data_IF_392456594534
#
_entry.id   IF_392456594534
#
_cell.length_a   1.000
_cell.length_b   1.000
_cell.length_c   1.000
_cell.angle_alpha   90.00
_cell.angle_beta   90.00
_cell.angle_gamma   90.00
#
_symmetry.space_group_name_H-M   'P 1'
#
loop_
_entity.id
_entity.type
_entity.pdbx_description
1 polymer ?
#
# COMPACT_ATOMS: atom_id res chain seq x y z
N UNK A 1 13.77 -25.03 -15.54
CA UNK A 1 15.00 -25.04 -14.70
C UNK A 1 14.25 -24.31 -13.53
N UNK A 2 13.87 -25.23 -12.04
CA UNK A 2 13.10 -24.38 -11.64
C UNK A 2 14.46 -24.19 -10.48
N UNK A 3 14.79 -23.02 -10.58
CA UNK A 3 15.13 -21.66 -9.82
C UNK A 3 15.14 -22.35 -8.13
N UNK A 4 15.47 -22.59 -7.17
CA UNK A 4 15.39 -22.53 -5.44
C UNK A 4 16.13 -21.66 -4.87
N UNK A 5 15.69 -20.83 -4.11
CA UNK A 5 15.73 -19.61 -3.21
C UNK A 5 15.28 -20.05 -1.66
N UNK A 6 16.17 -19.86 -0.88
CA UNK A 6 16.21 -20.43 0.68
C UNK A 6 16.01 -19.17 1.27
N UNK A 7 15.39 -18.71 2.62
CA UNK A 7 15.64 -17.81 3.26
C UNK A 7 15.35 -18.04 4.51
N UNK A 8 14.97 -16.95 5.62
CA UNK A 8 14.57 -17.49 7.26
C UNK A 8 13.12 -16.89 6.93
N UNK A 9 12.94 -15.81 6.24
CA UNK A 9 11.72 -15.29 5.88
C UNK A 9 11.02 -14.83 4.21
N UNK A 10 9.92 -15.17 4.05
CA UNK A 10 9.56 -14.89 3.29
C UNK A 10 8.31 -13.64 3.18
N UNK A 11 8.19 -12.29 3.13
CA UNK A 11 7.25 -11.79 2.82
C UNK A 11 6.63 -11.34 2.07
N UNK A 12 5.41 -11.67 1.83
CA UNK A 12 4.88 -11.38 0.62
C UNK A 12 3.36 -9.78 0.51
N UNK A 13 3.80 -9.30 -0.48
CA UNK A 13 3.65 -7.98 -0.94
C UNK A 13 5.13 -6.85 -0.46
N UNK A 14 5.39 -6.23 -1.18
CA UNK A 14 6.17 -4.90 -0.64
C UNK A 14 6.01 -3.77 -0.49
N UNK A 15 4.42 -3.88 -0.10
CA UNK A 15 4.24 -2.61 0.25
C UNK A 15 4.49 -1.65 1.52
N UNK A 16 3.77 -1.01 1.87
CA UNK A 16 4.20 -0.06 3.23
C UNK A 16 4.76 -0.66 4.34
N UNK A 17 3.64 -1.63 4.78
CA UNK A 17 3.95 -2.66 5.61
C UNK A 17 4.90 -3.84 5.42
N UNK A 18 5.30 -4.67 4.46
CA UNK A 18 6.10 -5.64 3.93
C UNK A 18 7.40 -5.10 4.13
N UNK A 19 7.41 -3.76 3.52
CA UNK A 19 8.70 -3.20 3.05
C UNK A 19 9.52 -2.67 4.77
N UNK A 20 8.34 -2.29 5.47
CA UNK A 20 9.51 -1.78 7.00
C UNK A 20 9.68 -3.09 7.66
N UNK A 21 8.88 -4.09 7.15
CA UNK A 21 9.08 -5.67 8.11
C UNK A 21 10.45 -6.07 7.37
N UNK A 22 10.69 -5.77 6.40
CA UNK A 22 11.66 -6.27 5.56
C UNK A 22 13.23 -5.83 6.32
N UNK A 23 13.04 -4.54 6.07
CA UNK A 23 13.40 -4.11 7.05
C UNK A 23 14.48 -4.04 8.33
N UNK A 24 13.10 -4.37 8.89
CA UNK A 24 13.23 -4.69 10.46
C UNK A 24 14.03 -6.18 10.86
N UNK A 25 13.79 -6.99 9.93
CA UNK A 25 14.23 -8.12 9.72
C UNK A 25 15.56 -8.36 9.58
N UNK A 26 15.71 -8.04 8.99
CA UNK A 26 16.98 -7.78 8.51
C UNK A 26 18.48 -7.11 9.01
N UNK A 27 17.80 -5.85 10.00
CA UNK A 27 18.25 -4.59 10.75
C UNK A 27 19.23 -5.18 11.64
N UNK A 28 20.50 -5.21 11.86
CA UNK A 28 21.52 -5.85 12.97
C UNK A 28 21.19 -7.67 13.16
N UNK A 29 20.73 -8.09 12.08
CA UNK A 29 20.58 -9.57 12.27
C UNK A 29 21.14 -10.03 10.79
N UNK A 30 21.65 -11.50 11.02
CA UNK A 30 22.31 -12.75 10.01
C UNK A 30 21.17 -12.87 9.37
N UNK A 31 19.96 -12.68 9.33
CA UNK A 31 19.00 -13.32 8.88
C UNK A 31 18.62 -12.89 6.96
N UNK A 32 18.12 -13.88 6.77
CA UNK A 32 17.90 -13.86 5.05
C UNK A 32 16.42 -13.75 4.32
N UNK A 33 15.90 -12.49 4.02
CA UNK A 33 14.69 -11.83 3.77
C UNK A 33 14.61 -12.47 2.39
N UNK A 34 13.57 -13.10 2.14
CA UNK A 34 13.34 -12.97 0.36
C UNK A 34 11.88 -11.80 0.52
N UNK A 35 11.61 -10.91 0.20
CA UNK A 35 10.19 -9.28 -0.52
C UNK A 35 9.95 -10.26 -1.89
N UNK A 36 8.91 -10.15 -1.99
CA UNK A 36 7.41 -10.43 -2.84
C UNK A 36 6.78 -9.52 -3.04
N UNK A 37 7.21 -8.86 -4.23
CA UNK A 37 5.82 -7.98 -4.55
C UNK A 37 5.79 -8.24 -6.17
N UNK A 38 4.56 -8.29 -6.52
CA UNK A 38 3.54 -8.38 -7.64
C UNK A 38 4.17 -7.10 -9.02
N UNK A 39 4.02 -5.79 -8.24
CA UNK A 39 4.15 -5.01 -8.98
C UNK A 39 5.44 -4.47 -9.26
N UNK A 40 5.78 -3.35 -10.02
CA UNK A 40 7.25 -3.24 -10.40
C UNK A 40 7.93 -2.53 -9.27
N UNK A 41 9.42 -2.34 -9.84
CA UNK A 41 10.01 -1.33 -8.97
C UNK A 41 9.52 -0.03 -9.24
N UNK A 42 9.74 1.00 -7.89
CA UNK A 42 9.46 2.32 -8.15
C UNK A 42 10.05 3.48 -9.11
N UNK A 43 10.56 2.93 -10.39
CA UNK A 43 11.23 3.78 -11.20
C UNK A 43 10.45 4.53 -11.99
N UNK A 44 9.70 4.74 -11.62
CA UNK A 44 8.28 5.84 -12.90
C UNK A 44 8.76 7.11 -12.03
N UNK A 45 8.82 7.47 -12.75
CA UNK A 45 9.59 9.32 -12.19
C UNK A 45 8.73 9.98 -11.27
N UNK A 46 7.18 9.73 -11.68
CA UNK A 46 6.18 10.54 -11.46
C UNK A 46 5.85 10.11 -9.85
N UNK A 47 6.57 8.92 -9.26
CA UNK A 47 6.34 8.30 -7.80
C UNK A 47 7.35 9.40 -6.88
N UNK A 48 8.45 9.80 -7.52
CA UNK A 48 9.20 10.70 -6.82
C UNK A 48 9.29 11.69 -7.13
N UNK A 49 8.14 12.64 -7.29
CA UNK A 49 7.54 14.03 -8.04
C UNK A 49 6.35 14.38 -6.82
N UNK A 50 6.10 14.92 -6.15
CA UNK A 50 4.92 15.12 -4.63
C UNK A 50 3.80 15.26 -5.47
N UNK A 51 3.84 16.51 -6.65
CA UNK A 51 2.80 17.28 -7.34
C UNK A 51 2.44 16.11 -8.30
N UNK A 52 3.00 14.99 -8.49
CA UNK A 52 2.45 14.37 -10.05
C UNK A 52 1.52 12.50 -9.12
N UNK A 53 1.34 12.33 -8.03
CA UNK A 53 0.50 11.59 -7.70
C UNK A 53 -0.45 11.10 -8.57
N UNK A 54 -1.57 12.07 -9.20
CA UNK A 54 -2.79 12.02 -9.97
C UNK A 54 -1.83 11.43 -11.14
N UNK A 55 -0.39 11.31 -11.83
CA UNK A 55 -0.33 10.51 -12.85
C UNK A 55 -0.12 9.52 -12.60
N UNK A 56 0.15 8.55 -11.39
CA UNK A 56 0.72 7.60 -11.06
C UNK A 56 -0.16 6.34 -10.98
N UNK A 57 -1.73 7.10 -10.92
CA UNK A 57 -2.73 6.69 -10.64
C UNK A 57 -3.49 6.07 -11.58
N UNK A 58 -3.28 6.43 -12.88
CA UNK A 58 -3.78 5.64 -14.07
C UNK A 58 -2.73 5.04 -14.89
N UNK A 59 -1.54 4.86 -14.33
CA UNK A 59 -0.30 4.26 -14.56
C UNK A 59 -0.55 2.37 -13.90
N UNK A 60 0.36 1.71 -14.55
CA UNK A 60 0.61 0.24 -14.30
C UNK A 60 0.73 0.45 -12.66
N UNK A 61 1.37 0.86 -12.43
CA UNK A 61 2.06 1.47 -11.00
C UNK A 61 0.90 1.34 -9.89
N UNK A 62 -0.10 1.18 -10.36
CA UNK A 62 -1.62 1.03 -9.41
C UNK A 62 -2.50 0.16 -10.21
N UNK A 63 -3.14 -0.27 -8.97
CA UNK A 63 -4.82 -1.04 -9.31
C UNK A 63 -5.68 -0.53 -9.22
N UNK A 64 -6.69 -0.55 -9.45
CA UNK A 64 -7.93 -0.39 -9.06
C UNK A 64 -8.81 -1.13 -8.35
N UNK A 65 -9.79 -1.25 -7.42
CA UNK A 65 -10.64 -2.04 -6.63
C UNK A 65 -11.67 -0.98 -6.54
N UNK A 66 -13.01 -1.34 -7.09
CA UNK A 66 -14.25 -0.80 -7.12
C UNK A 66 -14.80 -2.03 -6.33
N UNK A 67 -15.67 -1.12 -5.32
CA UNK A 67 -16.44 -1.76 -4.38
C UNK A 67 -17.83 -1.86 -4.98
N UNK A 68 -18.84 -2.63 -4.16
CA UNK A 68 -20.23 -3.00 -4.19
C UNK A 68 -20.65 -2.00 -4.55
N UNK A 69 -22.12 -1.93 -4.88
CA UNK A 69 -23.11 -0.77 -4.51
C UNK A 69 -22.86 -0.27 -3.43
N UNK A 70 -23.11 0.61 -3.09
CA UNK A 70 -23.71 1.57 -1.50
C UNK A 70 -24.63 2.83 -1.95
N UNK A 71 -25.47 2.22 -1.06
CA UNK A 71 -26.75 3.05 -0.65
C UNK A 71 -26.16 4.52 -0.03
N UNK A 72 -25.74 4.45 0.38
CA UNK A 72 -24.91 5.99 0.89
C UNK A 72 -24.31 7.05 0.00
N UNK A 73 -24.14 6.49 -1.29
CA UNK A 73 -23.39 6.43 -2.01
C UNK A 73 -24.64 6.61 -3.29
N UNK A 74 -25.71 6.68 -2.85
CA UNK A 74 -26.47 6.78 -4.20
C UNK A 74 -26.77 5.99 -5.22
N UNK A 75 -26.15 4.57 -4.33
CA UNK A 75 -26.15 3.19 -5.64
C UNK A 75 -24.98 3.44 -6.01
N UNK A 76 -24.04 4.02 -6.37
CA UNK A 76 -23.07 4.28 -6.78
C UNK A 76 -21.61 3.57 -6.38
N UNK A 77 -20.73 2.59 -6.82
CA UNK A 77 -19.48 1.72 -6.42
C UNK A 77 -18.57 2.96 -6.01
N UNK A 78 -17.44 3.21 -4.94
CA UNK A 78 -16.37 3.41 -4.72
C UNK A 78 -15.22 2.95 -5.37
N UNK A 79 -14.60 3.60 -5.96
CA UNK A 79 -13.21 3.33 -6.76
C UNK A 79 -12.06 3.62 -6.03
N UNK A 80 -11.30 2.54 -5.26
CA UNK A 80 -10.25 2.46 -4.48
C UNK A 80 -9.25 2.19 -5.52
N UNK A 81 -7.93 3.38 -5.51
CA UNK A 81 -6.79 2.89 -6.13
C UNK A 81 -5.57 2.24 -5.39
N UNK A 82 -4.91 1.24 -5.40
CA UNK A 82 -4.08 0.74 -4.66
C UNK A 82 -2.80 0.31 -5.27
N UNK A 83 -1.54 0.60 -4.61
CA UNK A 83 -0.77 0.82 -5.27
C UNK A 83 -0.14 -0.90 -5.96
N UNK A 84 0.70 -0.78 -7.17
CA UNK A 84 0.84 -1.95 -7.77
C UNK A 84 2.83 -2.07 -7.93
N UNK A 85 3.85 -1.57 -7.14
CA UNK A 85 4.80 -1.10 -6.93
C UNK A 85 5.42 -1.44 -5.81
N UNK A 86 6.61 -1.58 -6.01
CA UNK A 86 7.77 -1.32 -4.49
C UNK A 86 6.94 -0.46 -3.64
N UNK A 87 6.81 -0.50 -2.51
CA UNK A 87 6.23 0.74 -1.82
C UNK A 87 4.75 0.40 -1.64
N UNK A 88 4.23 0.30 -2.59
CA UNK A 88 2.66 -0.11 -2.48
C UNK A 88 2.05 1.62 -2.58
N UNK A 89 0.80 1.32 -0.96
CA UNK A 89 0.13 2.32 -0.96
C UNK A 89 1.56 3.83 -0.76
N UNK A 90 2.17 3.55 -0.12
CA UNK A 90 3.54 4.65 -0.03
C UNK A 90 3.78 5.38 -1.04
N UNK A 91 4.09 4.30 -2.16
CA UNK A 91 4.55 4.84 -3.52
C UNK A 91 3.47 5.58 -4.48
N UNK A 92 2.30 5.86 -3.85
CA UNK A 92 1.24 6.60 -4.86
C UNK A 92 0.08 6.96 -3.81
N UNK A 93 0.12 7.51 -2.80
CA UNK A 93 -0.14 8.47 -1.83
C UNK A 93 -0.36 9.41 -2.27
N UNK A 94 -1.58 10.35 -2.47
CA UNK A 94 -1.68 12.01 -2.45
C UNK A 94 -0.84 12.83 -1.47
N UNK A 95 -0.06 12.32 -0.50
CA UNK A 95 0.84 13.04 0.71
C UNK A 95 -0.27 14.03 1.62
N UNK A 96 -0.97 13.02 1.79
CA UNK A 96 -1.99 14.25 2.57
C UNK A 96 -1.88 14.31 4.04
N UNK A 97 -1.44 14.64 5.28
CA UNK A 97 -1.30 14.58 6.41
C UNK A 97 -2.50 15.14 7.04
N UNK A 98 -3.45 14.42 7.46
CA UNK A 98 -4.58 14.59 7.92
C UNK A 98 -5.15 13.54 9.35
N UNK A 99 -5.14 14.71 10.76
CA UNK A 99 -5.54 13.72 12.10
C UNK A 99 -7.13 14.27 11.87
N UNK A 100 -7.65 13.00 12.18
CA UNK A 100 -9.39 13.00 12.52
C UNK A 100 -9.26 13.82 14.10
N UNK A 101 -10.67 14.33 14.08
CA UNK A 101 -11.17 15.12 15.71
C UNK A 101 -11.40 14.31 16.05
N UNK A 102 -11.53 14.75 17.72
CA UNK A 102 -11.36 13.79 18.63
C UNK A 102 -12.94 13.74 18.66
N UNK A 103 -14.05 14.13 18.43
CA UNK A 103 -15.63 13.31 18.46
C UNK A 103 -15.40 11.95 17.23
N UNK A 104 -14.94 12.20 15.89
CA UNK A 104 -14.82 10.81 15.49
C UNK A 104 -14.83 9.54 16.02
N UNK A 105 -13.35 10.11 16.76
CA UNK A 105 -13.02 8.82 17.85
C UNK A 105 -13.86 8.62 18.97
N UNK A 106 -14.23 9.25 19.58
CA UNK A 106 -15.65 9.73 20.78
C UNK A 106 -16.86 8.61 20.47
N UNK A 107 -17.05 8.95 19.48
CA UNK A 107 -18.22 8.59 18.67
C UNK A 107 -18.10 7.11 18.02
N UNK A 108 -17.28 6.24 17.60
CA UNK A 108 -16.80 5.18 17.23
C UNK A 108 -16.71 4.23 18.97
N UNK A 109 -15.90 5.14 19.71
CA UNK A 109 -16.19 3.84 21.07
C UNK A 109 -17.51 3.92 21.43
N UNK A 110 -18.82 4.79 21.06
CA UNK A 110 -19.75 4.93 21.39
C UNK A 110 -21.16 4.09 20.84
N UNK A 111 -20.02 3.25 19.60
CA UNK A 111 -21.11 2.48 18.19
C UNK A 111 -20.40 1.48 19.34
N UNK A 112 -21.44 0.75 20.03
CA UNK A 112 -21.15 -0.90 20.66
C UNK A 112 -20.25 -1.46 19.39
N UNK A 113 -19.15 -1.12 19.40
CA UNK A 113 -18.14 -2.31 18.27
C UNK A 113 -17.90 -3.96 19.47
#
# INVERSE_FOLDING_TARGET
MIEKFEADYVIIGGGTAGSILAARLVSGSNKRVILLERGRNDLNRWIHIPATFFRVLPSSDADTVISELDETLNGKPFVVPQGRVLGGGSSINGMIYMRGQHQDYDDWENLDG
#
